data_IF_638482325066
#
_entry.id   IF_638482325066
#
_cell.length_a   1.000
_cell.length_b   1.000
_cell.length_c   1.000
_cell.angle_alpha   90.00
_cell.angle_beta   90.00
_cell.angle_gamma   90.00
#
_symmetry.space_group_name_H-M   'P 1'
#
loop_
_entity.id
_entity.type
_entity.pdbx_description
1 polymer ?
#
# COMPACT_ATOMS: atom_id res chain seq x y z
N UNK A 1 12.83 -11.49 23.48
CA UNK A 1 14.06 -10.68 23.30
C UNK A 1 14.60 -11.41 22.64
N UNK A 2 14.28 -10.57 20.92
CA UNK A 2 15.22 -11.01 19.92
C UNK A 2 16.40 -10.19 20.35
N UNK A 3 17.91 -11.06 20.22
CA UNK A 3 19.01 -10.72 20.00
C UNK A 3 19.32 -9.44 18.87
N UNK A 4 19.90 -8.38 18.76
CA UNK A 4 20.41 -7.32 18.09
C UNK A 4 21.18 -8.66 16.97
N UNK A 5 20.69 -8.29 15.91
CA UNK A 5 21.67 -8.69 14.75
C UNK A 5 23.09 -8.24 15.21
N UNK A 6 24.08 -9.29 14.49
CA UNK A 6 25.95 -9.29 14.72
C UNK A 6 26.19 -8.23 13.29
N UNK A 7 25.67 -8.41 12.23
CA UNK A 7 25.88 -8.09 10.88
C UNK A 7 24.61 -7.51 10.59
N UNK A 8 25.07 -6.76 9.17
CA UNK A 8 23.47 -6.25 8.50
C UNK A 8 23.25 -7.32 7.38
N UNK A 9 23.76 -8.48 7.03
CA UNK A 9 23.64 -9.12 6.30
C UNK A 9 22.74 -10.57 6.94
N UNK A 10 22.70 -10.77 8.04
CA UNK A 10 21.92 -11.74 9.06
C UNK A 10 20.44 -11.16 8.99
N UNK A 11 20.21 -10.15 8.14
CA UNK A 11 19.07 -8.85 8.31
C UNK A 11 18.22 -9.63 6.91
N UNK A 12 18.92 -10.06 5.71
CA UNK A 12 18.75 -10.28 4.24
C UNK A 12 17.96 -11.31 4.96
N UNK A 13 18.48 -12.73 5.42
CA UNK A 13 18.22 -13.80 5.84
C UNK A 13 16.52 -14.20 6.30
N UNK A 14 15.99 -12.59 7.07
CA UNK A 14 14.56 -12.48 7.28
C UNK A 14 13.77 -11.14 6.86
N UNK A 15 14.48 -11.36 5.26
CA UNK A 15 13.30 -10.04 4.79
C UNK A 15 13.56 -8.90 5.34
N UNK A 16 13.89 -8.32 6.34
CA UNK A 16 14.18 -7.54 7.14
C UNK A 16 13.83 -5.99 6.56
N UNK A 17 13.27 -4.93 7.17
CA UNK A 17 13.76 -3.39 6.73
C UNK A 17 13.94 -3.37 7.51
N UNK A 18 14.49 -1.71 7.80
CA UNK A 18 15.37 -1.36 8.84
C UNK A 18 14.78 0.11 9.50
N UNK A 19 13.94 0.25 10.36
CA UNK A 19 13.33 1.45 11.10
C UNK A 19 14.81 2.25 11.58
N UNK A 20 14.85 3.33 10.72
CA UNK A 20 15.97 4.55 11.30
C UNK A 20 15.51 5.87 12.12
N UNK A 21 15.38 5.67 13.05
CA UNK A 21 14.82 6.89 14.05
C UNK A 21 16.34 7.86 14.99
N UNK A 22 16.43 9.12 14.50
CA UNK A 22 17.36 10.08 14.52
C UNK A 22 16.66 10.21 15.93
N UNK A 23 17.34 10.32 17.12
CA UNK A 23 17.35 10.48 19.01
C UNK A 23 17.12 12.25 18.66
N UNK A 24 18.11 12.73 18.34
CA UNK A 24 17.79 14.66 18.19
C UNK A 24 16.38 15.10 17.87
N UNK A 25 16.32 14.52 16.52
CA UNK A 25 14.74 15.36 15.89
C UNK A 25 13.73 14.22 16.09
N UNK A 26 13.84 13.25 16.92
CA UNK A 26 12.73 12.08 16.60
C UNK A 26 12.04 11.76 15.52
N UNK A 27 12.77 11.75 14.14
CA UNK A 27 12.35 11.45 12.26
C UNK A 27 12.28 10.39 12.54
N UNK A 28 11.81 9.55 11.99
CA UNK A 28 11.64 8.35 11.59
C UNK A 28 11.24 7.57 10.36
N UNK A 29 12.36 7.14 9.80
CA UNK A 29 12.26 6.39 8.09
C UNK A 29 12.11 4.73 8.34
N UNK A 30 11.48 4.33 7.64
CA UNK A 30 11.66 2.64 7.22
C UNK A 30 12.59 2.93 6.03
N UNK A 31 13.65 2.05 6.00
CA UNK A 31 14.85 2.11 4.53
C UNK A 31 14.75 0.47 4.57
N UNK A 32 15.22 0.14 3.38
CA UNK A 32 15.22 -0.89 3.20
C UNK A 32 16.97 -1.41 2.81
N UNK A 33 16.68 -2.55 3.39
CA UNK A 33 18.24 -2.91 3.81
C UNK A 33 19.68 -2.97 3.28
N UNK A 34 18.97 -2.70 1.71
CA UNK A 34 20.48 -2.30 0.36
C UNK A 34 20.52 -0.51 0.79
N UNK A 35 19.83 -0.14 0.94
CA UNK A 35 19.56 1.58 1.18
C UNK A 35 20.42 1.41 2.30
N UNK A 36 20.13 1.69 3.40
CA UNK A 36 20.71 0.98 4.48
C UNK A 36 22.23 0.96 4.68
N UNK A 37 22.70 -0.14 3.42
CA UNK A 37 23.85 -0.76 3.71
C UNK A 37 24.56 0.13 2.75
N UNK A 38 24.09 1.06 1.44
CA UNK A 38 24.88 1.81 0.92
C UNK A 38 25.09 3.38 1.37
N UNK A 39 24.45 3.60 2.13
CA UNK A 39 24.47 4.95 3.36
C UNK A 39 25.41 4.42 4.04
N UNK A 40 25.51 3.16 4.92
CA UNK A 40 26.58 2.99 5.83
C UNK A 40 28.23 3.05 5.24
N UNK A 41 28.06 2.15 3.64
CA UNK A 41 29.33 2.33 2.72
C UNK A 41 29.59 3.58 2.57
N UNK A 42 28.81 4.67 1.93
CA UNK A 42 29.00 5.96 1.85
C UNK A 42 29.59 6.44 2.97
N UNK A 43 29.09 6.65 3.77
CA UNK A 43 30.09 6.71 4.73
C UNK A 43 31.20 6.37 5.58
N UNK A 44 31.95 5.51 4.83
CA UNK A 44 33.03 4.79 5.31
C UNK A 44 32.66 3.24 6.52
N UNK A 45 31.55 3.97 6.77
CA UNK A 45 31.33 2.51 7.84
C UNK A 45 31.25 0.74 7.91
N UNK A 46 31.38 0.19 8.45
CA UNK A 46 31.29 -1.43 8.93
C UNK A 46 30.24 -1.92 8.65
N UNK A 47 29.53 -2.98 7.66
CA UNK A 47 28.25 -3.55 7.62
C UNK A 47 28.03 -4.30 9.18
N UNK A 48 29.17 -4.08 10.31
CA UNK A 48 28.83 -4.71 11.11
C UNK A 48 27.34 -3.64 12.09
N UNK A 49 26.54 -4.47 12.73
CA UNK A 49 24.86 -3.93 12.93
C UNK A 49 25.20 -2.75 13.94
N UNK A 50 26.26 -2.74 15.00
CA UNK A 50 26.75 -1.90 16.07
C UNK A 50 27.21 -0.55 15.34
N UNK A 51 28.46 -0.87 14.71
CA UNK A 51 29.16 -0.05 13.89
C UNK A 51 28.30 0.82 12.75
N UNK A 52 27.44 0.44 12.22
CA UNK A 52 25.86 0.81 11.07
C UNK A 52 25.32 2.15 12.15
N UNK A 53 25.16 1.88 13.02
CA UNK A 53 24.58 3.00 14.11
C UNK A 53 24.96 4.24 14.43
N UNK A 54 26.79 4.07 13.97
CA UNK A 54 27.46 5.24 13.98
C UNK A 54 28.03 6.11 13.09
N UNK A 55 27.76 5.30 11.55
CA UNK A 55 27.97 5.28 10.07
C UNK A 55 26.44 6.21 9.24
N UNK A 56 25.71 6.34 9.99
CA UNK A 56 24.82 6.75 9.27
C UNK A 56 23.72 8.54 9.87
N UNK A 57 23.82 9.10 8.83
CA UNK A 57 22.96 10.28 9.41
C UNK A 57 21.60 10.46 9.50
N UNK A 58 20.90 11.66 10.25
CA UNK A 58 20.17 11.66 10.37
C UNK A 58 19.09 11.73 8.96
N UNK A 59 17.79 11.13 8.82
CA UNK A 59 17.48 11.26 7.54
C UNK A 59 16.71 12.96 7.22
N UNK A 60 16.35 13.47 8.27
CA UNK A 60 16.33 15.12 8.09
C UNK A 60 17.64 15.95 7.88
N UNK A 61 18.91 15.04 8.00
CA UNK A 61 20.14 15.93 8.31
C UNK A 61 20.17 16.68 9.07
N UNK A 62 19.59 16.56 10.31
CA UNK A 62 20.33 17.16 11.68
C UNK A 62 21.65 17.22 12.16
N UNK A 63 21.88 17.93 12.91
CA UNK A 63 23.62 17.26 13.18
C UNK A 63 23.47 16.37 14.63
N UNK A 64 22.26 15.68 15.02
CA UNK A 64 22.29 14.83 15.69
C UNK A 64 22.86 13.67 15.34
N UNK A 65 24.01 12.68 16.32
CA UNK A 65 25.22 11.76 16.15
C UNK A 65 24.70 10.60 16.31
N UNK A 66 23.40 10.63 16.75
CA UNK A 66 22.58 9.39 17.94
C UNK A 66 21.41 8.88 16.54
N UNK A 67 21.13 7.49 16.23
CA UNK A 67 20.87 6.95 15.46
C UNK A 67 20.19 5.49 16.01
N UNK A 68 19.05 5.27 16.15
CA UNK A 68 19.00 4.34 16.40
C UNK A 68 17.96 3.37 15.49
N UNK A 69 18.35 2.44 15.53
CA UNK A 69 18.06 1.12 14.45
C UNK A 69 17.26 0.23 14.97
N UNK A 70 15.86 -0.31 14.36
CA UNK A 70 15.16 -1.63 14.86
C UNK A 70 14.80 -2.41 13.39
N UNK A 71 15.27 -3.40 13.47
CA UNK A 71 15.02 -4.28 12.59
C UNK A 71 13.60 -4.52 12.22
N UNK A 72 12.81 -5.03 11.37
CA UNK A 72 11.51 -5.00 11.18
C UNK A 72 11.74 -6.53 10.37
N UNK A 73 11.57 -7.67 10.67
CA UNK A 73 11.63 -8.98 10.46
C UNK A 73 10.41 -9.07 9.18
N UNK A 74 10.56 -9.58 8.50
CA UNK A 74 9.67 -9.88 7.10
C UNK A 74 8.96 -8.27 6.47
N UNK A 75 9.74 -7.20 6.90
CA UNK A 75 9.26 -5.69 6.14
C UNK A 75 9.27 -5.76 5.12
N UNK A 76 10.18 -6.57 4.03
CA UNK A 76 10.03 -6.88 2.51
C UNK A 76 8.63 -7.35 2.12
N UNK A 77 8.47 -8.38 3.11
CA UNK A 77 7.36 -9.53 2.28
C UNK A 77 5.96 -8.32 2.75
N UNK A 78 6.08 -8.10 3.36
CA UNK A 78 4.93 -7.34 4.04
C UNK A 78 4.73 -5.96 3.06
N UNK A 79 5.54 -4.93 3.14
CA UNK A 79 5.62 -4.21 2.14
C UNK A 79 5.48 -4.74 0.41
N UNK A 80 5.93 -5.54 0.07
CA UNK A 80 5.41 -6.31 -1.26
C UNK A 80 3.87 -6.94 -0.98
N UNK A 81 3.46 -6.91 -0.15
CA UNK A 81 1.99 -7.72 0.01
C UNK A 81 1.17 -6.85 -0.06
N UNK A 82 1.03 -5.64 0.33
CA UNK A 82 0.66 -4.35 0.54
C UNK A 82 0.66 -3.47 -1.00
N UNK A 83 1.83 -3.59 -1.46
CA UNK A 83 1.85 -2.72 -2.58
C UNK A 83 0.89 -3.82 -3.79
N UNK A 84 0.93 -5.38 -3.44
CA UNK A 84 -0.22 -5.90 -4.20
C UNK A 84 -1.30 -5.70 -3.82
N UNK A 85 -1.26 -5.46 -2.82
CA UNK A 85 -3.47 -5.28 -2.96
C UNK A 85 -3.50 -4.30 -3.46
N UNK A 86 -2.83 -2.64 -2.50
CA UNK A 86 -3.05 -1.80 -3.37
C UNK A 86 -3.45 -2.06 -4.61
N UNK A 87 -2.31 -3.06 -5.98
CA UNK A 87 -2.67 -3.03 -7.12
C UNK A 87 -3.58 -3.51 -7.83
N UNK A 88 -4.41 -4.63 -6.69
CA UNK A 88 -5.82 -5.03 -7.01
C UNK A 88 -6.45 -4.02 -7.00
N UNK A 89 -6.46 -3.40 -6.00
CA UNK A 89 -7.70 -2.49 -5.54
C UNK A 89 -8.06 -1.78 -6.89
N UNK A 90 -6.76 -1.28 -6.75
CA UNK A 90 -6.48 -0.13 -8.26
C UNK A 90 -6.96 -0.67 -9.22
N UNK A 91 -6.85 -1.64 -9.86
CA UNK A 91 -6.96 -2.47 -11.29
C UNK A 91 -8.48 -3.01 -11.13
N UNK A 92 -9.29 -2.86 -10.13
CA UNK A 92 -10.36 -3.42 -9.94
C UNK A 92 -11.41 -2.45 -9.98
N UNK A 93 -10.97 -1.23 -9.29
CA UNK A 93 -11.85 0.35 -9.61
C UNK A 93 -11.48 1.26 -10.79
N UNK A 94 -10.34 0.44 -11.44
CA UNK A 94 -10.26 1.25 -13.11
C UNK A 94 -11.54 0.35 -14.07
N UNK A 95 -11.59 -1.00 -13.80
CA UNK A 95 -12.84 -1.71 -14.47
C UNK A 95 -13.56 -1.50 -14.10
N UNK A 96 -14.26 -1.29 -12.41
CA UNK A 96 -15.89 -0.97 -12.73
C UNK A 96 -15.81 0.83 -12.89
N UNK A 97 -14.57 1.85 -12.57
CA UNK A 97 -14.73 3.20 -13.34
C UNK A 97 -15.06 3.12 -14.72
N UNK A 98 -14.51 2.29 -15.88
CA UNK A 98 -14.49 2.41 -17.03
C UNK A 98 -15.70 1.18 -17.62
N UNK A 99 -16.35 0.33 -16.72
CA UNK A 99 -17.84 -0.03 -17.09
C UNK A 99 -19.49 1.16 -16.55
N UNK A 100 -18.60 1.89 -15.15
CA UNK A 100 -19.82 3.08 -15.05
C UNK A 100 -19.42 4.28 -16.22
N UNK A 101 -18.75 3.94 -17.03
CA UNK A 101 -18.67 5.29 -17.71
C UNK A 101 -19.65 4.70 -18.55
N UNK A 102 -19.69 3.56 -19.30
CA UNK A 102 -20.53 2.52 -20.43
C UNK A 102 -21.83 2.32 -20.17
N UNK A 103 -22.09 2.12 -18.49
CA UNK A 103 -23.60 2.38 -18.23
C UNK A 103 -24.39 3.40 -18.37
N UNK A 104 -25.59 3.72 -18.26
CA UNK A 104 -25.97 5.11 -19.26
C UNK A 104 -26.51 4.36 -20.67
N UNK A 105 -25.74 3.71 -21.19
CA UNK A 105 -25.54 3.46 -22.66
C UNK A 105 -25.93 2.23 -22.40
N UNK A 106 -24.99 0.97 -21.68
CA UNK A 106 -25.48 -0.86 -22.35
C UNK A 106 -25.62 -1.31 -20.89
N UNK A 107 -26.14 -2.14 -20.78
CA UNK A 107 -25.93 -3.09 -19.47
C UNK A 107 -24.62 -3.68 -19.21
N UNK A 108 -23.68 -3.34 -18.28
CA UNK A 108 -22.18 -3.59 -17.86
C UNK A 108 -22.41 -5.01 -17.04
N UNK A 109 -22.60 -6.07 -16.49
CA UNK A 109 -23.11 -6.87 -15.90
C UNK A 109 -22.10 -8.04 -16.57
N UNK A 110 -20.45 -7.58 -16.72
CA UNK A 110 -20.04 -8.30 -17.72
C UNK A 110 -18.98 -9.13 -16.81
N UNK A 111 -18.31 -10.44 -16.83
CA UNK A 111 -17.53 -11.24 -15.78
C UNK A 111 -16.60 -10.40 -15.52
N UNK A 112 -16.15 -9.69 -16.17
CA UNK A 112 -15.08 -8.75 -15.84
C UNK A 112 -15.09 -7.67 -14.56
N UNK A 113 -16.36 -7.42 -14.52
CA UNK A 113 -17.14 -6.36 -13.65
C UNK A 113 -17.49 -7.08 -12.34
N UNK A 114 -17.85 -8.65 -12.69
CA UNK A 114 -18.41 -9.25 -11.65
C UNK A 114 -16.80 -9.78 -10.65
N UNK A 115 -15.56 -10.39 -11.50
CA UNK A 115 -14.57 -10.60 -10.88
C UNK A 115 -13.96 -9.21 -10.00
N UNK A 116 -14.21 -7.95 -10.79
CA UNK A 116 -13.55 -6.89 -9.86
C UNK A 116 -14.00 -6.62 -8.75
N UNK A 117 -15.49 -6.85 -8.61
CA UNK A 117 -16.40 -6.80 -7.27
C UNK A 117 -15.90 -8.09 -6.48
N UNK A 118 -15.57 -9.03 -6.92
CA UNK A 118 -14.79 -10.48 -6.11
C UNK A 118 -13.44 -9.93 -4.97
N UNK A 119 -12.56 -9.12 -5.93
CA UNK A 119 -11.45 -9.01 -5.64
C UNK A 119 -11.26 -8.07 -4.38
N UNK A 120 -12.45 -6.69 -4.41
CA UNK A 120 -12.69 -5.99 -3.72
C UNK A 120 -13.29 -6.35 -2.72
N UNK A 121 -14.35 -7.71 -2.27
CA UNK A 121 -14.74 -8.48 -1.01
C UNK A 121 -14.17 -8.20 0.10
N UNK A 122 -12.92 -8.28 0.22
CA UNK A 122 -12.17 -8.92 1.15
C UNK A 122 -11.40 -6.75 1.81
N UNK A 123 -11.54 -5.79 0.85
CA UNK A 123 -11.31 -4.54 1.04
C UNK A 123 -12.97 -3.99 1.35
N UNK A 124 -13.57 -4.19 1.12
CA UNK A 124 -14.86 -3.58 1.03
C UNK A 124 -15.44 -3.76 2.02
N UNK A 125 -15.98 -3.90 3.21
CA UNK A 125 -16.51 -4.40 4.61
C UNK A 125 -18.29 -4.50 4.32
N UNK A 126 -18.98 -3.33 3.79
CA UNK A 126 -19.60 -3.98 2.97
C UNK A 126 -20.19 -4.09 2.28
N UNK A 127 -20.82 -4.96 1.96
CA UNK A 127 -20.85 -6.48 0.97
C UNK A 127 -22.44 -5.39 0.25
N UNK A 128 -23.43 -5.16 0.78
CA UNK A 128 -23.95 -4.26 0.17
C UNK A 128 -24.29 -3.18 -0.88
N UNK A 129 -23.11 -2.44 -0.53
CA UNK A 129 -22.51 -1.84 -2.40
C UNK A 129 -22.20 -2.86 -2.69
N UNK A 130 -21.39 -3.53 -2.88
CA UNK A 130 -20.61 -4.33 -4.37
C UNK A 130 -21.81 -4.80 -5.02
N UNK A 131 -22.99 -5.31 -3.89
CA UNK A 131 -24.19 -5.99 -4.65
C UNK A 131 -25.30 -4.76 -4.96
N UNK A 132 -25.15 -3.64 -4.68
CA UNK A 132 -25.90 -2.57 -5.36
C UNK A 132 -25.34 -2.53 -6.80
N UNK A 133 -24.25 -1.88 -6.96
CA UNK A 133 -23.50 -1.83 -7.97
C UNK A 133 -23.53 -3.04 -8.89
N UNK A 134 -23.76 -4.39 -8.29
CA UNK A 134 -24.08 -5.50 -9.50
C UNK A 134 -25.33 -5.11 -10.12
N UNK A 135 -26.37 -4.91 -9.09
CA UNK A 135 -27.80 -4.90 -9.30
C UNK A 135 -28.00 -3.94 -10.87
N UNK A 136 -27.23 -2.56 -10.58
CA UNK A 136 -27.34 -1.62 -11.24
C UNK A 136 -26.79 -1.69 -12.82
N UNK A 137 -25.67 -2.60 -12.96
CA UNK A 137 -24.31 -3.39 -14.06
C UNK A 137 -25.87 -3.67 -14.14
N UNK A 138 -26.42 -4.96 -13.85
CA UNK A 138 -27.47 -6.13 -14.95
C UNK A 138 -28.53 -5.37 -14.85
N UNK A 139 -29.18 -4.59 -14.30
CA UNK A 139 -30.27 -3.95 -14.54
C UNK A 139 -30.91 -3.90 -16.08
N UNK A 140 -31.69 -4.25 -16.48
CA UNK A 140 -32.58 -4.83 -18.02
C UNK A 140 -33.97 -4.23 -18.16
N UNK A 141 -35.10 -3.50 -18.21
CA UNK A 141 -34.39 -2.65 -19.16
C UNK A 141 -33.51 -1.52 -18.69
N UNK A 142 -32.72 -0.54 -19.37
CA UNK A 142 -31.95 0.20 -19.17
C UNK A 142 -32.67 1.52 -18.59
N UNK A 143 -32.89 2.52 -17.59
CA UNK A 143 -33.27 3.21 -17.28
C UNK A 143 -32.54 4.48 -17.11
N UNK A 144 -32.75 5.66 -17.34
CA UNK A 144 -31.51 7.12 -17.04
C UNK A 144 -31.53 6.71 -15.67
N UNK A 145 -32.05 6.43 -14.62
CA UNK A 145 -31.45 6.67 -13.80
C UNK A 145 -30.67 5.08 -13.02
N UNK A 146 -31.06 4.21 -13.90
CA UNK A 146 -30.01 3.00 -13.48
C UNK A 146 -28.76 2.83 -13.78
N UNK A 147 -27.89 4.07 -13.34
CA UNK A 147 -26.34 4.31 -13.53
C UNK A 147 -25.73 3.75 -12.22
N UNK A 148 -24.03 3.30 -13.09
CA UNK A 148 -23.36 2.33 -11.65
C UNK A 148 -22.33 3.91 -11.32
N UNK A 149 -22.72 5.16 -11.29
CA UNK A 149 -21.92 5.98 -11.00
C UNK A 149 -22.27 6.82 -9.42
N UNK A 150 -23.45 6.38 -9.03
CA UNK A 150 -23.99 6.34 -7.19
C UNK A 150 -22.92 5.25 -6.47
N UNK A 151 -23.55 4.31 -6.72
CA UNK A 151 -22.74 2.84 -6.07
C UNK A 151 -21.34 3.21 -6.30
N UNK A 152 -20.39 3.04 -7.64
CA UNK A 152 -19.43 3.40 -8.35
C UNK A 152 -18.61 4.30 -6.53
N UNK A 153 -19.39 5.82 -6.73
CA UNK A 153 -19.03 7.02 -5.91
C UNK A 153 -18.78 6.21 -4.43
N UNK A 154 -19.47 5.48 -3.84
CA UNK A 154 -19.93 4.78 -2.55
C UNK A 154 -18.44 4.06 -1.78
N UNK A 155 -18.38 2.92 -3.16
CA UNK A 155 -17.39 2.05 -2.98
C UNK A 155 -15.78 2.62 -2.72
N UNK A 156 -15.84 3.72 -3.80
CA UNK A 156 -14.15 4.22 -3.78
C UNK A 156 -14.38 5.22 -2.43
N UNK A 157 -15.58 5.86 -1.76
CA UNK A 157 -15.52 6.67 -0.37
C UNK A 157 -15.44 5.55 0.54
N UNK A 158 -16.37 4.69 1.14
CA UNK A 158 -15.50 3.35 1.45
C UNK A 158 -14.27 3.00 2.01
N UNK A 159 -13.67 2.83 0.71
CA UNK A 159 -12.06 2.56 0.86
C UNK A 159 -10.81 3.72 0.86
N UNK A 160 -11.71 4.44 0.34
CA UNK A 160 -10.34 6.20 1.12
C UNK A 160 -10.94 6.17 2.62
N UNK A 161 -12.51 6.10 3.29
CA UNK A 161 -12.53 6.36 5.12
C UNK A 161 -11.72 5.06 5.43
N UNK A 162 -11.60 4.27 4.93
CA UNK A 162 -10.93 3.27 5.17
C UNK A 162 -9.48 3.17 4.98
N UNK A 163 -8.91 4.15 4.69
CA UNK A 163 -7.55 5.05 4.49
C UNK A 163 -6.73 3.90 3.46
N UNK A 164 -7.28 3.23 2.32
CA UNK A 164 -7.08 2.14 1.62
C UNK A 164 -6.18 3.64 0.44
N UNK A 165 -5.57 3.63 0.04
CA UNK A 165 -4.84 4.62 -1.21
C UNK A 165 -5.59 4.36 -2.37
N UNK A 166 -6.29 4.74 -2.75
CA UNK A 166 -6.59 4.82 -3.85
C UNK A 166 -6.42 5.74 -5.16
N UNK A 167 -5.93 5.66 -6.17
CA UNK A 167 -5.12 6.09 -7.29
C UNK A 167 -6.31 7.91 -7.64
N UNK A 168 -5.49 8.74 -7.79
CA UNK A 168 -6.15 9.90 -8.37
C UNK A 168 -7.84 9.79 -9.21
N UNK A 169 -6.97 8.63 -10.00
CA UNK A 169 -7.74 8.59 -11.53
C UNK A 169 -8.46 7.41 -11.09
N UNK A 170 -9.24 7.15 -9.90
CA UNK A 170 -9.77 6.20 -9.07
C UNK A 170 -10.94 7.26 -8.49
N UNK A 171 -10.76 8.40 -7.87
CA UNK A 171 -11.22 8.87 -7.03
C UNK A 171 -12.47 10.32 -7.66
N UNK A 172 -12.20 10.11 -8.82
CA UNK A 172 -13.21 11.01 -10.09
C UNK A 172 -14.08 10.21 -10.63
#
# INVERSE_FOLDING_TARGET
MVSDPKTLDELNKIEAQVRVTCRGCKATEVWELNALIAEVRRNGGNTDWRAARRSIKCPKRCASPLIDLLPLPFGRRRARREAHHHALVDLSLQILREATARSANEAVGTLEVRLALHVLRPFVRNQRLLNEFWKAATAEPRHPWASCHLPYRWIVQQLTDLGVDVTAANRS
#
